data_IF_585144419615
#
_entry.id   IF_585144419615
#
_cell.length_a   1.000
_cell.length_b   1.000
_cell.length_c   1.000
_cell.angle_alpha   90.00
_cell.angle_beta   90.00
_cell.angle_gamma   90.00
#
_symmetry.space_group_name_H-M   'P 1'
#
loop_
_entity.id
_entity.type
_entity.pdbx_description
1 polymer ?
#
# COMPACT_ATOMS: atom_id res chain seq x y z
N UNK A 1 -1.93 10.85 -0.07
CA UNK A 1 -3.77 11.24 0.29
C UNK A 1 -3.08 11.50 1.84
N UNK A 2 -3.97 12.97 1.72
CA UNK A 2 -4.23 14.03 3.16
C UNK A 2 -4.63 13.06 4.35
N UNK A 3 -5.28 12.10 4.60
CA UNK A 3 -5.66 11.35 6.29
C UNK A 3 -4.32 11.08 6.30
N UNK A 4 -2.95 10.33 5.15
CA UNK A 4 -1.87 9.49 5.91
C UNK A 4 -0.81 10.52 5.97
N UNK A 5 -0.80 11.92 4.84
CA UNK A 5 0.24 12.68 5.05
C UNK A 5 -0.22 14.05 5.57
N UNK A 6 1.08 14.45 5.82
CA UNK A 6 0.69 15.72 7.37
C UNK A 6 1.01 17.00 5.66
N UNK A 7 -0.10 17.58 5.82
CA UNK A 7 -0.13 19.07 4.52
C UNK A 7 -0.15 20.17 5.17
N UNK A 8 0.41 21.16 5.88
CA UNK A 8 0.34 22.26 6.87
C UNK A 8 -0.47 23.40 5.63
N UNK A 9 0.23 23.47 4.63
CA UNK A 9 -0.70 24.55 3.79
C UNK A 9 -1.52 24.17 2.88
N UNK A 10 -2.35 23.06 3.00
CA UNK A 10 -3.44 22.69 2.36
C UNK A 10 -4.87 23.15 2.82
N UNK A 11 -4.79 23.60 4.42
CA UNK A 11 -5.47 23.96 4.96
C UNK A 11 -6.02 25.75 4.80
N UNK A 12 -4.78 26.45 4.24
CA UNK A 12 -5.03 27.97 3.88
C UNK A 12 -5.83 28.01 2.27
N UNK A 13 -5.64 26.94 1.94
CA UNK A 13 -6.55 26.81 0.38
C UNK A 13 -7.40 25.97 -0.01
N UNK A 14 -8.06 25.18 0.80
CA UNK A 14 -9.38 25.01 1.23
C UNK A 14 -10.36 25.36 0.61
N UNK A 15 -11.12 24.33 -0.67
CA UNK A 15 -11.69 25.42 -1.51
C UNK A 15 -11.21 26.54 -2.95
N UNK A 16 -10.16 26.39 -2.72
CA UNK A 16 -9.90 27.24 -4.04
C UNK A 16 -9.17 26.26 -5.27
N UNK A 17 -9.59 26.71 -6.37
CA UNK A 17 -9.07 25.60 -7.11
C UNK A 17 -7.60 25.37 -7.41
N UNK A 18 -6.96 24.30 -7.74
CA UNK A 18 -5.73 23.64 -8.10
C UNK A 18 -5.05 24.63 -9.24
N UNK A 19 -4.59 25.18 -8.72
CA UNK A 19 -3.27 26.19 -9.58
C UNK A 19 -2.87 25.53 -10.77
N UNK A 20 -2.78 26.00 -12.12
CA UNK A 20 -2.68 25.48 -13.13
C UNK A 20 -1.29 25.11 -13.42
N UNK A 21 -0.05 25.64 -12.77
CA UNK A 21 1.17 25.64 -12.25
C UNK A 21 1.54 23.84 -11.56
N UNK A 22 0.09 24.14 -11.05
CA UNK A 22 0.35 22.44 -10.11
C UNK A 22 0.24 21.27 -11.01
N UNK A 23 -0.94 21.28 -11.73
CA UNK A 23 -1.62 20.51 -12.97
C UNK A 23 -1.49 20.22 -14.27
N UNK A 24 -0.52 21.58 -14.49
CA UNK A 24 -0.05 21.70 -15.59
C UNK A 24 0.99 19.94 -16.29
N UNK A 25 0.63 19.53 -17.15
CA UNK A 25 0.92 18.33 -17.81
C UNK A 25 0.60 16.88 -16.71
N UNK A 26 0.00 16.89 -15.91
CA UNK A 26 -0.37 15.97 -15.46
C UNK A 26 -1.46 15.23 -15.82
N UNK A 27 -1.26 14.02 -15.74
CA UNK A 27 -2.13 12.63 -16.23
C UNK A 27 -3.47 12.75 -15.51
N UNK A 28 -5.14 12.91 -16.02
CA UNK A 28 -5.76 13.31 -15.00
C UNK A 28 -6.60 11.67 -15.31
N UNK A 29 -6.87 10.64 -14.19
CA UNK A 29 -7.81 9.66 -14.53
C UNK A 29 -9.15 9.58 -15.52
N UNK A 30 -9.34 8.65 -15.81
CA UNK A 30 -11.04 8.54 -16.52
C UNK A 30 -11.94 9.05 -15.39
N UNK A 31 -11.96 8.82 -14.22
CA UNK A 31 -12.37 8.97 -12.91
C UNK A 31 -13.11 10.34 -12.99
N UNK A 32 -11.96 11.22 -13.50
CA UNK A 32 -12.03 12.79 -12.71
C UNK A 32 -11.74 14.01 -14.40
N UNK A 33 -12.12 12.80 -15.31
CA UNK A 33 -11.70 13.22 -17.25
C UNK A 33 -13.32 14.09 -16.83
N UNK A 34 -14.09 14.22 -16.69
CA UNK A 34 -15.42 14.75 -16.41
C UNK A 34 -15.81 16.00 -15.63
N UNK A 35 -14.92 16.39 -14.87
CA UNK A 35 -14.58 17.05 -13.91
C UNK A 35 -14.37 18.75 -14.20
N UNK A 36 -15.27 19.53 -13.96
CA UNK A 36 -14.80 20.61 -14.47
C UNK A 36 -13.99 21.77 -13.30
N UNK A 37 -13.74 21.47 -12.00
CA UNK A 37 -13.25 21.68 -11.14
C UNK A 37 -12.40 20.61 -10.85
N UNK A 38 -11.65 21.14 -9.56
CA UNK A 38 -10.46 20.68 -9.05
C UNK A 38 -10.39 21.03 -7.92
N UNK A 39 -11.13 21.70 -6.53
CA UNK A 39 -10.92 22.28 -6.03
C UNK A 39 -9.90 21.75 -4.74
N UNK A 40 -8.86 22.12 -4.04
CA UNK A 40 -8.24 21.48 -2.92
C UNK A 40 -8.85 21.57 -1.86
N UNK A 41 -9.21 20.27 -0.92
CA UNK A 41 -10.09 19.70 0.09
C UNK A 41 -8.90 19.96 1.28
N UNK A 42 -8.97 20.32 2.26
CA UNK A 42 -7.92 20.05 3.81
C UNK A 42 -8.81 18.86 4.37
N UNK A 43 -7.59 18.29 4.84
CA UNK A 43 -7.99 17.15 5.63
C UNK A 43 -8.92 17.29 6.73
N UNK A 44 -9.68 16.21 6.80
CA UNK A 44 -10.84 16.15 8.03
C UNK A 44 -10.09 16.01 9.40
N UNK A 45 -9.06 15.59 9.56
CA UNK A 45 -8.23 14.82 10.55
C UNK A 45 -7.23 15.47 11.08
N UNK A 46 -6.79 15.48 12.51
CA UNK A 46 -5.75 16.22 13.24
C UNK A 46 -4.92 15.33 13.09
N UNK A 47 -3.77 16.13 13.06
CA UNK A 47 -2.02 15.58 12.91
C UNK A 47 -1.69 15.82 14.12
N UNK A 48 -1.17 14.93 14.71
CA UNK A 48 0.33 15.50 15.93
C UNK A 48 1.25 14.84 15.41
N UNK A 49 2.53 15.12 16.59
CA UNK A 49 4.04 14.97 16.79
C UNK A 49 3.93 13.57 17.31
N UNK A 50 4.80 12.63 17.22
CA UNK A 50 5.06 11.43 18.04
C UNK A 50 6.21 10.96 18.19
N UNK A 51 7.24 10.60 18.58
CA UNK A 51 8.34 9.95 19.14
C UNK A 51 9.23 10.66 19.11
N UNK A 52 10.23 10.89 19.32
CA UNK A 52 11.59 11.79 19.32
C UNK A 52 12.17 12.14 18.19
N UNK A 53 11.45 11.23 16.67
CA UNK A 53 11.70 12.16 15.40
C UNK A 53 10.94 13.23 15.43
N UNK A 54 9.76 13.06 16.48
CA UNK A 54 9.06 14.41 16.15
C UNK A 54 7.84 14.30 14.83
N UNK A 55 7.90 12.95 14.00
CA UNK A 55 7.12 12.92 12.90
C UNK A 55 5.51 13.01 12.98
N UNK A 56 4.98 13.38 12.33
CA UNK A 56 3.59 13.75 12.35
C UNK A 56 2.46 12.30 11.84
N UNK A 57 1.77 12.08 12.72
CA UNK A 57 0.85 10.90 12.36
C UNK A 57 -0.75 11.58 12.40
N UNK A 58 -1.24 10.72 11.90
CA UNK A 58 -3.21 11.49 11.95
C UNK A 58 -3.18 10.69 12.89
N UNK A 59 -4.96 11.23 13.63
CA UNK A 59 -5.17 10.76 14.87
C UNK A 59 -6.40 9.65 14.66
N UNK A 60 -6.19 8.82 13.18
CA UNK A 60 -6.87 7.80 13.05
C UNK A 60 -5.95 6.81 12.98
N UNK A 61 -4.97 6.73 13.15
CA UNK A 61 -3.71 5.90 13.29
C UNK A 61 -2.75 5.80 14.87
N UNK A 62 -3.57 5.74 15.61
CA UNK A 62 -2.78 5.66 16.90
C UNK A 62 -1.85 4.80 17.24
N UNK A 63 -1.94 3.10 16.57
CA UNK A 63 -1.39 2.54 17.34
C UNK A 63 0.03 2.02 16.38
N UNK A 64 -0.10 3.22 14.99
CA UNK A 64 0.89 3.21 14.31
C UNK A 64 2.26 4.29 14.83
N UNK A 65 1.60 5.68 15.27
CA UNK A 65 2.04 6.18 15.63
C UNK A 65 2.48 6.16 16.79
N UNK A 66 2.11 5.34 17.98
CA UNK A 66 2.90 4.67 18.96
C UNK A 66 3.99 4.20 18.75
N UNK A 67 4.52 3.70 17.31
CA UNK A 67 5.80 2.92 16.85
C UNK A 67 6.95 4.03 16.12
N UNK A 68 6.36 4.97 16.37
CA UNK A 68 7.07 6.32 15.40
C UNK A 68 8.65 6.39 15.82
N UNK A 69 9.14 5.69 16.56
CA UNK A 69 10.78 5.43 16.47
C UNK A 69 11.13 4.46 16.45
N UNK A 70 10.14 3.45 16.01
CA UNK A 70 10.75 2.17 15.49
C UNK A 70 10.64 1.74 13.92
N UNK A 71 9.90 3.29 13.30
CA UNK A 71 9.60 3.33 11.85
C UNK A 71 10.23 4.43 11.13
N UNK A 72 10.28 4.11 9.48
CA UNK A 72 10.79 5.16 8.75
C UNK A 72 9.94 5.56 8.47
N UNK A 73 9.60 6.79 8.15
CA UNK A 73 8.39 7.62 7.32
C UNK A 73 9.10 8.27 6.43
N UNK A 74 8.69 7.60 5.17
CA UNK A 74 9.46 8.13 3.31
C UNK A 74 8.48 8.62 2.93
N UNK A 75 8.17 10.18 3.20
CA UNK A 75 7.65 10.90 2.25
C UNK A 75 7.42 10.96 0.81
N UNK A 76 8.72 11.01 0.45
CA UNK A 76 9.19 11.52 -0.89
C UNK A 76 8.87 10.06 -2.36
N UNK A 77 8.16 9.48 -1.79
CA UNK A 77 7.71 8.25 -2.68
C UNK A 77 7.16 8.37 -4.00
N UNK A 78 7.62 8.06 -4.69
CA UNK A 78 6.83 8.72 -6.34
C UNK A 78 6.16 7.49 -7.04
N UNK A 79 5.05 7.92 -8.34
CA UNK A 79 5.23 6.53 -9.62
C UNK A 79 4.26 7.37 -10.26
N UNK A 80 4.37 7.02 -11.38
CA UNK A 80 3.78 7.08 -12.40
C UNK A 80 2.65 6.31 -12.77
N UNK A 81 1.94 5.05 -11.40
CA UNK A 81 1.04 4.35 -12.27
C UNK A 81 -0.24 5.39 -11.25
N UNK A 82 -1.15 5.54 -12.31
CA UNK A 82 -2.67 6.32 -12.30
C UNK A 82 -3.27 5.22 -11.75
N UNK A 83 -3.67 4.17 -12.02
CA UNK A 83 -4.70 3.02 -11.92
C UNK A 83 -4.07 2.42 -10.36
N UNK A 84 -5.16 1.96 -9.45
CA UNK A 84 -4.52 1.01 -8.32
C UNK A 84 -4.19 -0.32 -8.74
N UNK A 85 -4.25 -1.03 -9.70
CA UNK A 85 -3.85 -2.01 -10.18
C UNK A 85 -2.42 -2.14 -10.92
N UNK A 86 -2.19 -1.79 -11.32
CA UNK A 86 -0.56 -1.25 -11.83
C UNK A 86 0.50 -0.10 -10.98
N UNK A 87 -0.60 0.31 -9.88
CA UNK A 87 0.16 0.76 -8.70
C UNK A 87 0.87 -0.14 -7.41
N UNK A 88 -0.50 -0.73 -7.33
CA UNK A 88 -0.06 -2.31 -6.20
C UNK A 88 0.54 -3.12 -6.64
N UNK A 89 0.82 -3.44 -7.98
CA UNK A 89 1.70 -4.17 -8.73
C UNK A 89 2.82 -3.84 -8.45
N UNK A 90 3.59 -2.37 -8.71
CA UNK A 90 4.35 -1.10 -8.70
C UNK A 90 5.35 -1.89 -6.96
N UNK A 91 4.48 -1.04 -5.68
CA UNK A 91 4.34 -1.30 -4.66
C UNK A 91 5.01 -2.69 -4.02
N UNK A 92 4.18 -3.69 -4.36
CA UNK A 92 4.54 -5.18 -4.27
C UNK A 92 6.02 -5.62 -4.75
N UNK A 93 6.20 -4.95 -6.15
CA UNK A 93 7.15 -6.04 -7.32
C UNK A 93 7.96 -4.88 -7.63
N UNK A 94 8.41 -3.58 -7.55
CA UNK A 94 8.66 -2.86 -8.19
C UNK A 94 9.22 -2.46 -10.02
N UNK A 95 7.43 -3.17 -10.17
CA UNK A 95 7.52 -2.64 -11.69
C UNK A 95 5.52 -2.79 -11.56
N UNK A 96 5.09 -2.07 -12.84
CA UNK A 96 3.68 -1.47 -13.02
C UNK A 96 3.21 -3.42 -13.90
N UNK A 97 4.02 -4.09 -14.29
CA UNK A 97 4.02 -5.09 -15.19
C UNK A 97 4.47 -6.41 -14.52
N UNK A 98 3.42 -7.43 -14.11
CA UNK A 98 2.89 -8.53 -13.57
C UNK A 98 4.22 -9.60 -13.99
N UNK A 99 4.96 -10.39 -13.40
CA UNK A 99 5.83 -11.21 -13.61
C UNK A 99 7.69 -10.91 -12.40
N UNK A 100 7.60 -10.00 -11.57
CA UNK A 100 8.44 -9.56 -10.75
C UNK A 100 8.23 -10.37 -9.38
N UNK A 101 9.16 -10.72 -8.42
CA UNK A 101 8.69 -11.60 -7.43
C UNK A 101 8.62 -10.35 -6.65
N UNK A 102 7.36 -10.78 -5.49
CA UNK A 102 6.96 -9.85 -4.81
C UNK A 102 8.17 -9.17 -3.41
N UNK A 103 8.10 -8.01 -2.80
CA UNK A 103 9.00 -7.75 -1.56
C UNK A 103 8.82 -9.13 0.01
N UNK A 104 7.75 -9.32 -0.27
CA UNK A 104 7.53 -11.01 0.58
C UNK A 104 8.78 -11.77 0.08
N UNK A 105 8.60 -12.30 -1.16
CA UNK A 105 9.33 -13.48 -1.46
C UNK A 105 10.69 -13.27 -1.92
N UNK A 106 11.36 -11.58 -1.91
CA UNK A 106 12.78 -11.15 -2.25
C UNK A 106 13.11 -11.24 -0.74
N UNK A 107 12.73 -10.86 0.95
CA UNK A 107 13.09 -10.91 2.09
C UNK A 107 13.26 -12.38 2.23
N UNK A 108 11.75 -13.37 1.74
CA UNK A 108 12.23 -14.89 1.94
C UNK A 108 13.47 -15.34 1.45
N UNK A 109 13.93 -14.85 0.57
CA UNK A 109 14.82 -14.76 -0.66
C UNK A 109 16.20 -14.47 0.40
N UNK A 110 16.23 -13.30 0.52
CA UNK A 110 17.99 -12.69 1.22
C UNK A 110 17.70 -12.96 2.58
N UNK A 111 17.06 -13.24 3.33
CA UNK A 111 17.15 -13.41 4.90
C UNK A 111 16.69 -15.13 5.29
N UNK A 112 16.12 -15.42 4.47
CA UNK A 112 15.79 -16.83 4.62
C UNK A 112 14.49 -17.26 5.49
N UNK A 113 14.78 -18.18 6.48
CA UNK A 113 13.39 -18.41 7.77
C UNK A 113 13.97 -19.06 8.48
N UNK A 114 12.98 -18.20 9.72
CA UNK A 114 13.58 -18.84 11.17
C UNK A 114 12.98 -20.01 11.81
N UNK A 115 11.58 -20.72 10.60
CA UNK A 115 11.52 -21.84 11.08
C UNK A 115 11.59 -22.86 9.87
N UNK A 116 11.84 -24.25 9.59
CA UNK A 116 11.77 -24.65 8.37
C UNK A 116 10.42 -25.26 8.19
N UNK A 117 9.16 -25.64 8.80
CA UNK A 117 7.92 -26.48 9.55
C UNK A 117 7.11 -25.12 9.23
N UNK A 118 7.46 -24.06 8.95
CA UNK A 118 6.40 -22.79 8.75
C UNK A 118 6.98 -22.09 7.76
N UNK A 119 5.57 -21.90 6.79
CA UNK A 119 5.97 -20.63 5.70
C UNK A 119 6.67 -19.16 6.29
N UNK A 120 7.69 -18.84 5.53
CA UNK A 120 8.81 -17.82 5.79
C UNK A 120 7.98 -16.57 5.11
N UNK A 121 7.23 -17.01 4.60
CA UNK A 121 6.00 -15.50 3.78
C UNK A 121 4.59 -16.12 3.92
N UNK A 122 4.35 -14.74 5.22
CA UNK A 122 2.76 -15.30 5.34
C UNK A 122 1.93 -13.98 4.69
N UNK A 123 0.85 -14.21 3.96
CA UNK A 123 -0.51 -13.39 3.55
C UNK A 123 -1.73 -13.21 3.96
N UNK A 124 -1.54 -12.06 4.71
CA UNK A 124 -3.35 -11.79 5.16
C UNK A 124 -3.83 -10.87 4.86
N UNK A 125 -5.16 -10.36 4.26
CA UNK A 125 -5.63 -9.41 3.91
C UNK A 125 -7.03 -9.60 4.25
N UNK A 126 -7.86 -8.33 4.90
CA UNK A 126 -8.82 -8.13 5.18
C UNK A 126 -10.06 -7.70 4.02
N UNK A 127 -11.31 -8.47 4.68
CA UNK A 127 -12.14 -8.02 3.47
C UNK A 127 -12.89 -6.87 3.97
N UNK A 128 -13.50 -5.82 2.97
CA UNK A 128 -14.11 -5.22 3.50
C UNK A 128 -15.78 -5.24 3.30
N UNK A 129 -16.53 -4.95 3.72
CA UNK A 129 -18.04 -4.87 2.82
C UNK A 129 -18.29 -4.28 1.62
N UNK A 130 -17.36 -3.42 1.31
CA UNK A 130 -17.67 -3.05 -0.10
C UNK A 130 -16.80 -3.52 -1.07
N UNK A 131 -17.47 -3.04 -2.54
CA UNK A 131 -16.59 -3.84 -3.51
C UNK A 131 -14.95 -3.08 -3.39
N UNK A 132 -14.35 -3.95 -3.12
CA UNK A 132 -12.71 -4.12 -3.26
C UNK A 132 -12.18 -4.12 -4.40
N UNK A 133 -10.86 -3.30 -4.20
CA UNK A 133 -10.11 -3.82 -5.24
C UNK A 133 -9.41 -5.35 -5.19
N UNK A 134 -9.34 -6.28 -6.78
CA UNK A 134 -9.16 -7.11 -6.34
C UNK A 134 -7.94 -7.03 -6.27
N UNK A 135 -7.16 -8.31 -5.38
CA UNK A 135 -6.49 -8.68 -5.20
C UNK A 135 -5.48 -10.46 -5.89
N UNK A 136 -4.93 -10.07 -6.26
CA UNK A 136 -4.55 -10.85 -7.47
C UNK A 136 -2.68 -11.73 -6.59
N UNK A 137 -2.40 -13.18 -6.28
CA UNK A 137 -1.91 -13.97 -6.39
C UNK A 137 -0.32 -13.42 -6.33
N UNK A 138 -0.25 -12.95 -7.63
CA UNK A 138 0.90 -12.20 -8.22
C UNK A 138 1.58 -10.69 -7.50
N UNK A 139 0.39 -10.36 -6.25
CA UNK A 139 1.34 -9.14 -5.27
C UNK A 139 2.09 -9.91 -4.56
N UNK A 140 1.75 -11.63 -4.23
CA UNK A 140 3.10 -11.72 -3.04
C UNK A 140 3.47 -13.06 -3.81
N UNK A 141 3.48 -13.02 -5.16
CA UNK A 141 3.90 -14.14 -6.14
C UNK A 141 5.48 -14.21 -5.98
N UNK A 142 6.35 -15.27 -6.06
CA UNK A 142 7.67 -15.53 -6.69
C UNK A 142 7.87 -14.77 -7.76
N UNK A 143 7.41 -14.45 -8.70
CA UNK A 143 7.85 -13.72 -10.15
C UNK A 143 8.54 -15.22 -10.74
N UNK A 144 9.85 -14.82 -11.25
CA UNK A 144 11.07 -16.08 -11.37
C UNK A 144 11.98 -16.31 -10.09
N UNK A 145 11.72 -16.36 -9.04
CA UNK A 145 12.25 -17.13 -7.94
C UNK A 145 11.42 -18.00 -7.77
N UNK A 146 12.22 -19.46 -7.19
CA UNK A 146 11.65 -20.98 -6.79
C UNK A 146 10.42 -20.23 -5.70
N UNK A 147 9.31 -21.86 -5.98
CA UNK A 147 8.10 -21.56 -5.79
C UNK A 147 8.04 -21.93 -3.79
N UNK A 148 9.34 -21.71 -3.37
CA UNK A 148 9.52 -22.07 -1.72
C UNK A 148 9.69 -20.62 -1.13
N UNK A 149 9.78 -19.50 -1.80
CA UNK A 149 9.60 -18.14 -1.34
C UNK A 149 7.86 -17.61 -1.85
N UNK A 150 7.05 -18.58 -2.22
CA UNK A 150 5.72 -17.82 -2.57
C UNK A 150 5.05 -17.61 -1.27
N UNK A 151 4.31 -16.16 -1.04
CA UNK A 151 3.40 -15.80 0.03
C UNK A 151 2.36 -17.12 0.23
N UNK A 152 2.17 -17.31 1.36
CA UNK A 152 1.24 -18.11 2.14
C UNK A 152 0.02 -17.51 2.51
N UNK A 153 -1.12 -17.16 1.82
CA UNK A 153 -2.32 -16.78 1.54
C UNK A 153 -3.17 -17.55 3.14
N UNK A 154 -3.08 -17.27 4.39
CA UNK A 154 -4.23 -17.35 5.52
C UNK A 154 -5.77 -16.87 4.92
N UNK A 155 -6.73 -17.59 5.26
CA UNK A 155 -8.11 -17.57 4.47
C UNK A 155 -8.67 -17.79 5.90
N UNK A 156 -9.88 -16.52 6.56
CA UNK A 156 -10.72 -16.07 7.36
C UNK A 156 -11.35 -17.02 6.91
N UNK A 157 -11.98 -18.26 5.94
CA UNK A 157 -13.22 -18.81 5.73
C UNK A 157 -12.46 -20.26 5.30
N UNK A 158 -13.51 -21.40 5.43
CA UNK A 158 -12.71 -22.52 4.98
C UNK A 158 -11.50 -22.97 5.64
N UNK A 159 -10.53 -24.09 4.30
CA UNK A 159 -9.53 -24.35 5.39
C UNK A 159 -8.59 -23.24 5.06
N UNK A 160 -8.23 -22.87 6.27
CA UNK A 160 -6.80 -21.58 6.46
C UNK A 160 -6.13 -22.10 5.38
N UNK A 161 -5.71 -22.55 5.01
CA UNK A 161 -4.75 -22.93 3.63
C UNK A 161 -4.87 -23.86 2.59
N UNK A 162 -5.35 -23.29 1.28
CA UNK A 162 -5.29 -24.35 0.55
C UNK A 162 -4.62 -25.43 0.19
N UNK A 163 -4.81 -26.55 -0.32
CA UNK A 163 -3.72 -27.56 -0.27
C UNK A 163 -2.88 -28.18 0.61
N UNK A 164 -3.40 -28.25 1.67
CA UNK A 164 -2.67 -28.82 2.55
C UNK A 164 -2.76 -30.44 3.43
N UNK A 165 -3.39 -30.93 2.18
CA UNK A 165 -4.35 -32.35 2.43
C UNK A 165 -3.79 -32.68 0.97
N UNK A 166 -2.90 -34.33 1.11
CA UNK A 166 -3.01 -34.48 -0.30
C UNK A 166 -4.23 -34.86 -1.35
N UNK A 167 -4.31 -34.78 -2.40
CA UNK A 167 -4.94 -35.37 -3.14
C UNK A 167 -5.41 -36.48 -2.92
N UNK A 168 -7.05 -36.89 -2.80
CA UNK A 168 -7.40 -38.26 -2.78
C UNK A 168 -7.21 -39.12 -3.77
#
# INVERSE_FOLDING_TARGET
IDMYDYKPGIRKVHGIELPESIRQGQRITGMTSGQKSFPCVAPMFEFKQHGQSGAYYSEILPHIASLADEMTLIRSVNTEAINHDPAITYIQTGSQVPGRPSLGAWLSYGLGRVNENLPGYVVMHARSKFPEQSLFNRLWGTGFMPSEHQGVLLRSEGDPVLYLKNPA
#
